data_IF_742623924564
#
_entry.id   IF_742623924564
#
_cell.length_a   1.000
_cell.length_b   1.000
_cell.length_c   1.000
_cell.angle_alpha   90.00
_cell.angle_beta   90.00
_cell.angle_gamma   90.00
#
_symmetry.space_group_name_H-M   'P 1'
#
loop_
_entity.id
_entity.type
_entity.pdbx_description
1 polymer ?
#
# COMPACT_ATOMS: atom_id res chain seq x y z
N UNK A 1 10.53 -35.86 33.46
CA UNK A 1 10.00 -35.75 32.49
C UNK A 1 10.09 -35.11 31.93
N UNK A 2 10.72 -35.29 30.32
CA UNK A 2 12.09 -34.39 29.99
C UNK A 2 10.73 -34.15 28.64
N UNK A 3 11.18 -33.07 28.54
CA UNK A 3 10.09 -32.21 27.22
C UNK A 3 10.84 -32.48 25.96
N UNK A 4 11.15 -33.15 25.03
CA UNK A 4 11.59 -33.13 23.48
C UNK A 4 11.42 -31.78 23.51
N UNK A 5 12.87 -31.22 22.80
CA UNK A 5 12.85 -29.77 21.91
C UNK A 5 12.77 -30.11 20.62
N UNK A 6 11.98 -30.13 19.80
CA UNK A 6 11.72 -30.17 18.29
C UNK A 6 12.28 -28.75 17.45
N UNK A 7 13.78 -29.57 17.26
CA UNK A 7 14.01 -28.72 16.27
C UNK A 7 12.85 -28.44 15.03
N UNK A 8 12.54 -27.27 14.56
CA UNK A 8 11.94 -27.27 13.38
C UNK A 8 12.68 -26.77 12.33
N UNK A 9 13.60 -26.96 11.52
CA UNK A 9 14.33 -27.24 10.68
C UNK A 9 13.42 -26.64 9.53
N UNK A 10 13.57 -25.09 9.27
CA UNK A 10 12.99 -24.43 8.48
C UNK A 10 13.36 -24.17 6.90
N UNK A 11 12.94 -24.79 5.97
CA UNK A 11 12.95 -25.38 5.06
C UNK A 11 13.01 -24.11 3.64
N UNK A 12 14.46 -23.86 3.36
CA UNK A 12 14.90 -22.73 2.83
C UNK A 12 14.44 -22.40 1.25
N UNK A 13 13.40 -23.59 0.56
CA UNK A 13 12.87 -23.83 -1.07
C UNK A 13 11.49 -22.69 -1.11
N UNK A 14 10.95 -22.04 -0.51
CA UNK A 14 9.93 -21.39 -0.65
C UNK A 14 9.76 -19.51 -0.76
N UNK A 15 11.03 -19.35 -1.01
CA UNK A 15 11.12 -17.63 -1.45
C UNK A 15 11.76 -17.74 -2.41
N UNK A 16 12.24 -18.83 -3.44
CA UNK A 16 12.35 -18.46 -5.10
C UNK A 16 10.86 -18.31 -5.79
N UNK A 17 9.95 -19.22 -5.11
CA UNK A 17 8.74 -19.51 -6.44
C UNK A 17 7.83 -18.13 -6.11
N UNK A 18 8.49 -17.30 -5.20
CA UNK A 18 7.40 -16.40 -4.99
C UNK A 18 7.49 -14.85 -6.29
N UNK A 19 8.77 -14.85 -6.13
CA UNK A 19 9.49 -14.42 -6.77
C UNK A 19 8.94 -14.15 -8.41
N UNK A 20 9.37 -15.63 -8.98
CA UNK A 20 8.78 -15.65 -10.32
C UNK A 20 7.24 -15.23 -10.81
N UNK A 21 6.37 -15.38 -9.63
CA UNK A 21 4.98 -15.11 -9.67
C UNK A 21 4.86 -13.61 -9.86
N UNK A 22 5.75 -12.68 -9.47
CA UNK A 22 4.98 -11.38 -9.51
C UNK A 22 5.40 -11.03 -10.96
N UNK A 23 6.46 -11.53 -11.92
CA UNK A 23 6.88 -10.94 -13.04
C UNK A 23 6.10 -11.62 -14.37
N UNK A 24 5.35 -12.47 -13.89
CA UNK A 24 4.32 -13.08 -15.01
C UNK A 24 3.37 -12.43 -15.53
N UNK A 25 2.61 -11.54 -15.34
CA UNK A 25 1.45 -10.66 -14.84
C UNK A 25 2.24 -9.08 -16.37
N UNK A 26 3.25 -8.92 -16.29
CA UNK A 26 3.67 -7.69 -16.34
C UNK A 26 4.03 -8.02 -17.97
N UNK A 27 4.81 -9.06 -18.24
CA UNK A 27 5.05 -10.30 -19.40
C UNK A 27 4.09 -10.82 -20.00
N UNK A 28 2.97 -10.76 -19.56
CA UNK A 28 1.85 -11.66 -20.47
C UNK A 28 0.82 -10.40 -20.37
N UNK A 29 0.90 -9.34 -20.03
CA UNK A 29 0.64 -8.21 -20.48
C UNK A 29 0.99 -7.04 -21.51
N UNK A 30 2.31 -7.03 -21.52
CA UNK A 30 3.21 -6.63 -22.54
C UNK A 30 3.03 -7.66 -24.07
N UNK A 31 3.16 -8.75 -23.53
CA UNK A 31 2.92 -10.29 -25.07
C UNK A 31 1.55 -9.77 -25.86
N UNK A 32 0.66 -9.56 -25.04
CA UNK A 32 -0.84 -9.12 -25.27
C UNK A 32 -0.92 -7.48 -25.95
N UNK A 33 -0.39 -6.75 -25.03
CA UNK A 33 0.14 -5.39 -25.77
C UNK A 33 0.43 -5.26 -27.30
N UNK A 34 0.77 -5.90 -27.51
CA UNK A 34 1.96 -6.40 -28.86
C UNK A 34 1.20 -6.82 -29.48
N UNK A 35 0.50 -7.81 -29.36
CA UNK A 35 -0.65 -8.28 -30.11
C UNK A 35 -1.66 -7.20 -30.31
N UNK A 36 -2.08 -6.91 -29.56
CA UNK A 36 -3.09 -5.62 -29.46
C UNK A 36 -3.30 -4.40 -30.14
N UNK A 37 -1.58 -4.12 -30.08
CA UNK A 37 -1.34 -3.03 -30.63
C UNK A 37 -1.50 -2.93 -32.47
N UNK A 38 -1.72 -4.65 -33.26
CA UNK A 38 -1.71 -4.69 -34.46
C UNK A 38 -3.46 -4.06 -34.82
N UNK A 39 -2.97 -3.42 -36.47
CA UNK A 39 -4.18 -3.12 -36.86
C UNK A 39 -5.86 -3.51 -37.15
N UNK A 40 -5.66 -5.00 -36.96
CA UNK A 40 -6.85 -5.79 -36.37
C UNK A 40 -5.93 -7.13 -36.13
N UNK A 41 -7.02 -7.66 -35.20
CA UNK A 41 -6.61 -8.93 -33.82
C UNK A 41 -7.54 -10.40 -34.31
N UNK A 42 -6.74 -11.25 -34.38
CA UNK A 42 -7.46 -12.49 -34.35
C UNK A 42 -8.84 -12.69 -33.52
N UNK A 43 -9.22 -13.63 -34.28
CA UNK A 43 -10.66 -14.14 -33.31
C UNK A 43 -10.56 -15.07 -32.24
N UNK A 44 -9.54 -15.65 -31.99
CA UNK A 44 -9.07 -15.99 -31.10
C UNK A 44 -8.23 -15.58 -29.61
N UNK A 45 -8.55 -13.83 -29.61
CA UNK A 45 -7.97 -13.25 -29.11
C UNK A 45 -8.48 -12.88 -27.53
N UNK A 46 -9.60 -13.56 -27.42
CA UNK A 46 -10.46 -13.05 -26.63
C UNK A 46 -11.63 -12.22 -26.27
N UNK A 47 -11.45 -11.20 -27.11
CA UNK A 47 -11.95 -9.76 -27.08
C UNK A 47 -13.14 -10.12 -28.37
N UNK A 48 -14.31 -9.45 -27.93
CA UNK A 48 -15.63 -9.36 -28.76
C UNK A 48 -15.31 -8.54 -29.95
N UNK A 49 -15.59 -8.92 -30.95
CA UNK A 49 -15.93 -8.78 -32.59
C UNK A 49 -15.58 -7.56 -32.73
N UNK A 50 -16.30 -6.51 -32.05
CA UNK A 50 -16.84 -5.23 -31.85
C UNK A 50 -15.44 -4.48 -31.93
N UNK A 51 -14.62 -4.96 -30.92
CA UNK A 51 -13.49 -4.05 -29.99
C UNK A 51 -12.17 -5.06 -31.38
N UNK A 52 -11.98 -5.53 -32.29
CA UNK A 52 -11.07 -6.16 -33.15
C UNK A 52 -10.94 -5.61 -34.08
N UNK A 53 -11.31 -4.23 -34.32
CA UNK A 53 -11.05 -3.59 -35.83
C UNK A 53 -10.27 -2.52 -35.33
N UNK A 54 -9.26 -2.12 -36.22
CA UNK A 54 -8.47 -0.85 -35.98
C UNK A 54 -8.90 0.70 -35.29
N UNK A 55 -10.46 0.94 -35.67
CA UNK A 55 -10.70 1.98 -34.75
C UNK A 55 -10.90 1.49 -33.16
N UNK A 56 -10.75 0.23 -32.36
CA UNK A 56 -10.80 0.17 -31.18
C UNK A 56 -9.33 0.23 -30.70
N UNK A 57 -8.17 0.05 -31.33
CA UNK A 57 -6.88 0.05 -31.05
C UNK A 57 -6.92 0.56 -29.19
N UNK A 58 -6.94 2.06 -29.42
CA UNK A 58 -6.81 2.42 -28.29
C UNK A 58 -7.38 2.42 -27.05
N UNK A 59 -9.00 1.67 -27.53
CA UNK A 59 -9.66 1.12 -26.21
C UNK A 59 -8.98 -0.33 -25.78
N UNK A 60 -8.26 -1.19 -26.81
CA UNK A 60 -7.55 -2.34 -26.19
C UNK A 60 -6.36 -1.65 -25.43
N UNK A 61 -5.84 -0.93 -25.54
CA UNK A 61 -4.17 -0.50 -25.00
C UNK A 61 -4.80 0.09 -23.73
N UNK A 62 -5.94 0.85 -23.92
CA UNK A 62 -6.29 1.36 -22.53
C UNK A 62 -6.90 -0.19 -21.28
N UNK A 63 -7.55 -0.45 -21.71
CA UNK A 63 -7.72 -2.05 -21.41
C UNK A 63 -6.82 -2.62 -20.26
N UNK A 64 -5.38 -2.91 -20.82
CA UNK A 64 -4.29 -3.44 -20.56
C UNK A 64 -3.75 -2.49 -19.95
N UNK A 65 -4.12 -1.01 -20.00
CA UNK A 65 -3.11 0.28 -18.69
C UNK A 65 -4.03 -0.19 -17.65
N UNK A 66 -5.53 -0.29 -17.73
CA UNK A 66 -6.40 -0.70 -16.86
C UNK A 66 -6.05 -1.98 -15.64
N UNK A 67 -6.02 -2.76 -16.43
CA UNK A 67 -5.45 -3.75 -15.66
C UNK A 67 -3.80 -3.90 -15.24
N UNK A 68 -3.11 -3.25 -15.97
CA UNK A 68 -1.58 -2.70 -15.15
C UNK A 68 -1.96 -1.95 -13.70
N UNK A 69 -2.62 -0.89 -13.62
CA UNK A 69 -2.60 0.11 -12.99
C UNK A 69 -3.43 -0.58 -11.36
N UNK A 70 -4.20 -1.81 -12.08
CA UNK A 70 -4.89 -1.94 -10.87
C UNK A 70 -4.18 -3.47 -10.02
N UNK A 71 -3.43 -4.16 -11.14
CA UNK A 71 -2.27 -4.66 -10.18
C UNK A 71 -0.99 -4.06 -9.33
N UNK A 72 -1.08 -2.72 -10.00
CA UNK A 72 -0.16 -1.87 -9.41
C UNK A 72 -0.63 -1.53 -7.60
N UNK A 73 -1.91 -1.02 -7.77
CA UNK A 73 -2.92 -0.45 -6.72
C UNK A 73 -3.21 -1.70 -5.67
N UNK A 74 -3.06 -3.35 -6.22
CA UNK A 74 -2.96 -3.75 -5.38
C UNK A 74 -1.45 -3.92 -4.73
N UNK A 75 -1.04 -4.13 -5.61
CA UNK A 75 0.73 -3.71 -5.34
C UNK A 75 0.79 -2.93 -4.09
N UNK A 76 0.64 -1.76 -4.44
CA UNK A 76 1.19 -0.49 -3.30
C UNK A 76 -0.14 -1.16 -1.73
N UNK A 77 -1.04 -0.98 -2.01
CA UNK A 77 -2.28 -1.74 -1.13
C UNK A 77 -1.79 -2.75 0.11
N UNK A 78 -1.01 -4.23 -0.86
CA UNK A 78 -0.25 -4.93 0.00
C UNK A 78 1.21 -4.78 0.53
N UNK A 79 1.78 -3.94 0.12
CA UNK A 79 3.04 -3.48 0.64
C UNK A 79 2.89 -2.20 2.04
N UNK A 80 1.27 -1.47 1.83
CA UNK A 80 1.17 -0.67 3.31
C UNK A 80 0.54 -1.45 4.36
N UNK A 81 0.64 -3.18 4.18
CA UNK A 81 0.23 -3.97 5.50
C UNK A 81 0.79 -4.14 6.51
N UNK A 82 2.20 -3.78 6.20
CA UNK A 82 3.28 -4.28 7.42
C UNK A 82 2.99 -2.82 8.13
N UNK A 83 3.27 -1.64 7.17
CA UNK A 83 3.15 -0.57 7.57
C UNK A 83 2.05 -0.22 8.82
N UNK A 84 0.90 -0.64 8.32
CA UNK A 84 -0.31 -0.63 9.50
C UNK A 84 -0.32 -1.56 10.54
N UNK A 85 0.12 -2.52 10.50
CA UNK A 85 0.38 -3.51 11.17
C UNK A 85 1.02 -2.77 12.55
N UNK A 86 2.62 -2.07 12.22
CA UNK A 86 3.42 -1.27 12.94
C UNK A 86 2.52 -0.27 13.27
N UNK A 87 1.85 0.43 12.70
CA UNK A 87 1.42 1.70 13.14
C UNK A 87 0.35 1.15 14.24
N UNK A 88 -0.10 0.53 14.53
CA UNK A 88 -1.21 -0.33 14.66
C UNK A 88 -0.47 -0.69 16.75
N UNK A 89 0.88 -1.23 16.41
CA UNK A 89 1.29 -1.67 17.58
C UNK A 89 2.39 -0.20 18.33
N UNK A 90 2.91 0.11 17.67
CA UNK A 90 3.90 1.42 17.71
C UNK A 90 3.16 2.81 17.57
N UNK A 91 2.31 3.05 17.10
CA UNK A 91 1.71 4.42 17.17
C UNK A 91 2.13 5.24 16.42
N UNK A 92 2.12 6.30 16.71
CA UNK A 92 2.45 7.67 15.51
C UNK A 92 4.04 7.69 15.96
N UNK A 93 4.99 7.07 16.80
CA UNK A 93 6.30 7.60 16.61
C UNK A 93 7.00 6.78 15.68
N UNK A 94 6.35 5.31 15.28
CA UNK A 94 6.76 4.28 14.47
C UNK A 94 6.32 4.95 13.24
N UNK A 95 5.30 5.57 12.77
CA UNK A 95 4.86 6.14 11.88
C UNK A 95 5.38 7.34 10.75
N UNK A 96 6.06 8.63 12.42
CA UNK A 96 6.76 9.39 12.06
C UNK A 96 8.48 8.96 12.00
N UNK A 97 8.91 8.00 12.42
CA UNK A 97 10.19 7.55 11.63
C UNK A 97 10.10 6.81 10.52
N UNK A 98 9.35 6.09 9.83
CA UNK A 98 8.76 5.82 8.86
C UNK A 98 8.43 7.13 7.51
N UNK A 99 8.27 8.23 7.79
CA UNK A 99 7.38 8.77 7.18
C UNK A 99 8.16 9.55 5.64
N UNK A 100 9.44 9.37 5.53
CA UNK A 100 9.41 9.34 3.77
C UNK A 100 9.53 8.12 3.34
N UNK A 101 9.36 7.04 3.67
CA UNK A 101 9.23 6.05 2.63
C UNK A 101 7.66 5.69 2.83
N UNK A 102 7.12 6.01 3.91
CA UNK A 102 5.45 5.89 3.54
C UNK A 102 4.98 7.23 2.51
N UNK A 103 5.77 8.18 3.18
CA UNK A 103 5.57 9.45 1.34
C UNK A 103 5.87 8.84 0.30
N UNK A 104 6.49 8.35 0.62
CA UNK A 104 7.00 7.74 -1.61
C UNK A 104 5.99 6.68 -1.75
N UNK A 105 5.67 5.48 -1.05
CA UNK A 105 5.07 4.54 -1.13
C UNK A 105 3.18 5.66 -1.35
N UNK A 106 3.06 6.33 -0.40
CA UNK A 106 1.63 6.75 -0.72
C UNK A 106 1.73 7.33 -2.07
N UNK A 107 2.46 8.23 -2.49
CA UNK A 107 3.13 9.01 -3.97
C UNK A 107 2.66 8.49 -5.32
N UNK A 108 3.26 7.10 -4.70
CA UNK A 108 3.52 6.07 -6.08
C UNK A 108 2.26 5.38 -5.99
N UNK A 109 1.56 5.00 -4.96
CA UNK A 109 0.06 4.24 -4.74
C UNK A 109 -0.93 5.53 -5.24
N UNK A 110 -0.78 6.96 -5.22
CA UNK A 110 -1.48 7.75 -5.54
C UNK A 110 -2.07 8.19 -7.25
N UNK A 111 -0.52 7.98 -7.25
CA UNK A 111 0.03 8.08 -8.67
C UNK A 111 -0.72 6.67 -9.55
N UNK A 112 -0.48 5.90 -9.14
CA UNK A 112 -1.14 4.42 -9.96
C UNK A 112 -2.89 4.87 -9.49
N UNK A 113 -3.56 5.22 -8.39
CA UNK A 113 -5.06 5.44 -8.53
C UNK A 113 -5.54 6.16 -9.62
N UNK A 114 -4.52 7.58 -10.14
CA UNK A 114 -4.51 8.56 -10.72
C UNK A 114 -4.44 7.79 -12.23
N UNK A 115 -3.90 6.83 -12.61
CA UNK A 115 -3.57 6.42 -13.80
C UNK A 115 -4.42 5.57 -14.37
N UNK A 116 -5.11 4.57 -13.03
CA UNK A 116 -6.00 3.67 -12.88
C UNK A 116 -7.51 4.50 -13.82
N UNK A 117 -7.88 5.45 -12.72
CA UNK A 117 -8.63 6.28 -13.20
C UNK A 117 -8.47 6.62 -14.56
N UNK A 118 -7.81 7.73 -15.52
CA UNK A 118 -7.68 7.82 -16.20
C UNK A 118 -8.01 6.24 -17.29
N UNK A 119 -7.18 5.71 -17.63
CA UNK A 119 -7.56 4.31 -18.20
C UNK A 119 -9.08 3.26 -17.90
N UNK A 120 -9.84 3.63 -16.75
CA UNK A 120 -11.20 3.66 -16.38
C UNK A 120 -12.15 4.20 -17.48
N UNK A 121 -11.49 5.48 -17.17
CA UNK A 121 -12.57 6.85 -18.14
C UNK A 121 -12.44 6.33 -19.42
N UNK A 122 -11.48 5.90 -19.94
CA UNK A 122 -11.27 5.56 -21.79
C UNK A 122 -11.63 4.50 -22.16
N UNK A 123 -11.83 3.33 -21.28
CA UNK A 123 -12.05 2.16 -21.59
C UNK A 123 -14.14 2.53 -21.15
N UNK A 124 -14.40 3.26 -20.72
CA UNK A 124 -16.06 3.18 -20.44
C UNK A 124 -16.46 4.43 -21.25
N UNK A 125 -15.74 5.71 -22.04
CA UNK A 125 -16.32 5.88 -23.02
C UNK A 125 -16.53 5.07 -24.27
N UNK A 126 -15.26 4.28 -24.33
CA UNK A 126 -15.62 3.35 -25.65
C UNK A 126 -16.48 2.63 -25.51
N UNK A 127 -16.38 1.82 -24.14
CA UNK A 127 -17.63 1.18 -23.84
C UNK A 127 -19.64 1.47 -24.03
N UNK A 128 -19.06 2.86 -23.91
CA UNK A 128 -20.53 3.73 -24.17
C UNK A 128 -20.78 4.23 -25.58
N UNK A 129 -19.90 4.72 -26.70
CA UNK A 129 -19.49 4.41 -27.79
C UNK A 129 -20.21 3.53 -28.29
N UNK A 130 -19.53 1.76 -27.99
CA UNK A 130 -20.34 0.80 -28.72
C UNK A 130 -22.19 0.89 -28.20
N UNK A 131 -21.62 1.05 -26.84
CA UNK A 131 -23.29 0.87 -26.60
C UNK A 131 -24.70 1.88 -27.40
N UNK A 132 -23.89 2.81 -27.89
CA UNK A 132 -24.77 3.98 -28.26
C UNK A 132 -24.94 3.27 -29.95
N UNK A 133 -23.92 2.68 -30.42
CA UNK A 133 -23.80 2.21 -31.64
C UNK A 133 -24.90 0.85 -31.97
N UNK A 134 -24.14 0.01 -31.12
CA UNK A 134 -25.37 -1.20 -30.60
C UNK A 134 -27.05 -0.48 -30.50
N UNK A 135 -27.14 0.12 -29.86
CA UNK A 135 -28.63 0.75 -29.71
C UNK A 135 -28.87 1.62 -30.81
N UNK A 136 -28.49 1.85 -32.06
CA UNK A 136 -28.80 1.51 -33.17
C UNK A 136 -29.41 0.97 -34.67
N UNK A 137 -28.93 -0.70 -33.73
CA UNK A 137 -29.44 -1.59 -34.47
C UNK A 137 -29.59 -2.62 -33.14
N UNK A 138 -30.45 -2.86 -32.40
CA UNK A 138 -30.49 -3.33 -31.03
C UNK A 138 -30.99 -4.71 -31.73
N UNK A 139 -29.54 -5.53 -30.86
CA UNK A 139 -29.47 -6.77 -31.07
C UNK A 139 -30.82 -7.76 -30.47
N UNK A 140 -30.95 -8.40 -30.84
CA UNK A 140 -32.24 -9.58 -30.50
C UNK A 140 -32.08 -9.60 -28.72
N UNK A 141 -32.89 -9.92 -28.23
CA UNK A 141 -32.79 -10.36 -27.09
C UNK A 141 -32.36 -11.81 -26.58
N UNK A 142 -31.15 -12.13 -25.73
CA UNK A 142 -30.64 -13.55 -25.69
C UNK A 142 -29.35 -13.44 -25.86
N UNK A 143 -28.88 -12.48 -27.46
CA UNK A 143 -27.83 -12.42 -28.18
C UNK A 143 -26.63 -11.90 -26.77
N UNK A 144 -25.14 -12.67 -27.13
CA UNK A 144 -24.08 -12.29 -26.27
C UNK A 144 -23.88 -10.53 -26.59
N UNK A 145 -23.80 -9.66 -27.36
CA UNK A 145 -24.46 -7.92 -27.32
C UNK A 145 -25.56 -7.45 -26.04
N UNK A 146 -26.61 -7.97 -26.48
CA UNK A 146 -27.42 -7.86 -25.63
C UNK A 146 -27.28 -8.16 -24.03
N UNK A 147 -26.51 -9.21 -23.71
CA UNK A 147 -26.29 -9.83 -22.22
C UNK A 147 -24.68 -8.79 -21.80
N UNK A 148 -23.63 -8.51 -23.09
CA UNK A 148 -23.12 -7.26 -22.66
C UNK A 148 -23.77 -5.65 -22.18
N UNK A 149 -24.41 -5.94 -22.86
CA UNK A 149 -25.48 -4.23 -22.87
C UNK A 149 -26.07 -4.40 -21.52
N UNK A 150 -26.39 -5.17 -21.44
CA UNK A 150 -26.79 -5.64 -19.64
C UNK A 150 -26.00 -5.45 -18.64
N UNK A 151 -24.95 -5.73 -18.82
CA UNK A 151 -23.71 -6.27 -17.82
C UNK A 151 -23.05 -4.44 -17.61
N UNK A 152 -23.33 -3.67 -18.67
CA UNK A 152 -22.72 -2.36 -18.60
C UNK A 152 -23.55 -1.70 -17.57
N UNK A 153 -25.12 -2.21 -17.21
CA UNK A 153 -25.51 -1.19 -15.86
C UNK A 153 -25.43 -1.31 -14.90
N UNK A 154 -24.50 -2.17 -14.27
CA UNK A 154 -24.01 -2.29 -12.90
C UNK A 154 -23.19 -1.75 -12.80
N UNK A 155 -22.05 -0.48 -13.91
CA UNK A 155 -21.02 -0.17 -13.28
C UNK A 155 -21.59 1.62 -13.04
N UNK A 156 -21.65 1.68 -11.42
CA UNK A 156 -21.51 2.56 -11.20
C UNK A 156 -20.22 3.39 -11.00
N UNK A 157 -20.46 4.69 -12.11
CA UNK A 157 -18.76 5.22 -12.50
C UNK A 157 -18.99 6.67 -11.64
N UNK A 158 -20.14 6.86 -10.84
CA UNK A 158 -20.26 7.79 -9.65
C UNK A 158 -19.60 7.59 -8.41
N UNK A 159 -19.88 5.98 -8.14
CA UNK A 159 -19.26 5.37 -6.81
C UNK A 159 -17.72 4.59 -7.02
N UNK A 160 -17.56 4.52 -8.27
CA UNK A 160 -16.31 4.59 -8.43
C UNK A 160 -15.52 5.73 -8.65
N UNK A 161 -15.90 7.32 -8.81
CA UNK A 161 -14.98 8.27 -8.77
C UNK A 161 -15.01 8.80 -7.34
N UNK A 162 -15.95 8.09 -6.44
CA UNK A 162 -16.31 8.67 -5.09
C UNK A 162 -15.44 8.28 -4.47
N UNK A 163 -15.32 6.37 -4.62
CA UNK A 163 -14.08 5.52 -3.65
C UNK A 163 -12.47 6.07 -4.25
N UNK A 164 -12.36 6.74 -5.43
CA UNK A 164 -11.11 7.18 -5.41
C UNK A 164 -10.50 8.33 -5.25
N UNK A 165 -11.32 9.36 -5.24
CA UNK A 165 -11.68 10.76 -4.12
C UNK A 165 -11.23 10.58 -2.89
N UNK A 166 -11.59 9.76 -1.83
CA UNK A 166 -11.65 8.85 -0.49
C UNK A 166 -10.38 8.35 -0.32
N UNK A 167 -9.81 7.57 -1.24
CA UNK A 167 -8.74 7.21 -1.03
C UNK A 167 -7.71 7.96 -1.34
N UNK A 168 -7.81 8.47 -2.66
CA UNK A 168 -6.78 9.91 -2.36
C UNK A 168 -6.62 10.99 -1.13
N UNK A 169 -7.78 11.53 -0.60
CA UNK A 169 -8.20 11.71 0.57
C UNK A 169 -6.91 11.37 1.41
N UNK A 170 -7.85 9.97 1.79
CA UNK A 170 -6.78 8.94 3.06
C UNK A 170 -5.09 9.64 2.76
N UNK A 171 -5.00 9.44 1.64
CA UNK A 171 -3.37 9.39 1.69
C UNK A 171 -2.78 10.55 1.72
N UNK A 172 -3.77 11.98 1.61
CA UNK A 172 -3.20 12.94 2.41
C UNK A 172 -3.20 13.31 3.51
N UNK A 173 -4.57 12.47 4.03
CA UNK A 173 -4.47 12.70 5.68
C UNK A 173 -3.07 11.52 6.54
N UNK A 174 -2.84 10.58 5.88
CA UNK A 174 -1.87 10.10 6.31
C UNK A 174 -0.69 10.71 6.20
N UNK A 175 -0.09 11.36 5.15
CA UNK A 175 0.71 12.25 5.27
C UNK A 175 0.57 13.22 5.94
N UNK A 176 -0.23 13.87 6.37
CA UNK A 176 -0.38 15.34 7.23
C UNK A 176 -0.33 14.65 8.96
N UNK A 177 -0.63 13.19 8.87
CA UNK A 177 -0.27 12.66 10.01
C UNK A 177 1.10 12.51 10.56
N UNK A 178 2.01 12.60 9.39
CA UNK A 178 3.52 11.77 9.76
C UNK A 178 4.17 13.41 9.22
N UNK A 179 3.97 14.10 10.21
CA UNK A 179 4.79 15.75 9.38
C UNK A 179 6.24 15.41 10.69
N UNK A 180 7.13 16.36 10.21
CA UNK A 180 8.44 16.92 10.82
C UNK A 180 7.82 17.09 12.60
N UNK A 181 7.02 18.48 12.04
CA UNK A 181 6.19 19.21 13.09
C UNK A 181 5.83 18.07 14.19
N UNK A 182 5.05 17.08 13.81
CA UNK A 182 4.59 15.52 14.87
C UNK A 182 5.65 15.09 15.41
N UNK A 183 6.20 14.50 14.80
CA UNK A 183 8.18 13.73 15.24
C UNK A 183 8.32 15.39 16.56
N UNK A 184 8.47 16.17 15.89
CA UNK A 184 8.77 17.22 17.37
C UNK A 184 8.15 17.06 18.72
N UNK A 185 7.14 17.23 18.48
CA UNK A 185 6.01 17.16 19.47
C UNK A 185 5.86 16.09 20.34
N UNK A 186 6.00 14.54 19.25
CA UNK A 186 5.95 13.51 20.30
C UNK A 186 7.32 13.36 20.76
N UNK A 187 8.31 13.73 19.94
CA UNK A 187 9.77 14.01 20.71
C UNK A 187 9.54 14.27 22.34
N UNK A 188 9.14 15.54 22.00
CA UNK A 188 8.81 16.51 23.93
C UNK A 188 8.44 16.62 24.33
N UNK A 189 7.30 15.54 24.26
CA UNK A 189 6.11 14.95 25.11
C UNK A 189 6.75 13.26 25.81
N UNK A 190 7.57 12.54 24.56
CA UNK A 190 8.37 11.24 25.62
C UNK A 190 8.87 11.82 26.73
N UNK A 191 10.35 13.02 26.22
CA UNK A 191 10.99 13.60 26.81
C UNK A 191 10.10 14.07 28.66
N UNK A 192 9.17 14.71 28.55
CA UNK A 192 8.78 15.26 29.19
C UNK A 192 7.86 13.95 30.24
N UNK A 193 7.30 13.00 29.41
CA UNK A 193 7.03 11.97 30.50
C UNK A 193 7.99 10.91 31.15
N UNK A 194 9.00 11.22 30.19
CA UNK A 194 10.41 10.18 30.99
C UNK A 194 10.91 11.06 31.96
N UNK A 195 10.68 12.31 32.46
CA UNK A 195 11.49 13.39 33.35
C UNK A 195 10.31 13.04 34.33
N UNK A 196 9.09 13.25 34.31
CA UNK A 196 7.83 12.84 35.09
C UNK A 196 8.59 11.16 35.90
N UNK A 197 8.25 10.55 35.27
CA UNK A 197 8.55 9.08 35.40
C UNK A 197 9.84 9.54 36.49
N UNK A 198 10.64 9.75 35.75
CA UNK A 198 12.22 9.48 36.86
C UNK A 198 12.02 10.43 38.25
N UNK A 199 11.51 11.54 37.83
CA UNK A 199 10.80 12.41 39.10
C UNK A 199 10.21 11.69 40.15
N UNK A 200 9.14 10.93 39.65
CA UNK A 200 8.38 10.12 40.72
C UNK A 200 9.24 8.69 41.18
N UNK A 201 10.02 8.64 40.34
CA UNK A 201 11.21 7.20 40.66
C UNK A 201 12.20 7.99 42.02
N UNK A 202 12.73 9.32 41.62
CA UNK A 202 13.41 10.55 42.56
C UNK A 202 12.25 9.90 43.66
N UNK A 203 11.16 10.14 43.83
CA UNK A 203 10.68 10.41 45.44
C UNK A 203 10.31 10.00 46.21
N UNK A 204 11.01 10.36 47.76
CA UNK A 204 11.37 9.76 48.64
C UNK A 204 9.86 8.75 48.90
N UNK A 205 8.86 9.34 49.16
CA UNK A 205 7.70 8.63 49.35
C UNK A 205 7.70 6.86 48.44
N UNK A 206 7.72 7.43 47.31
CA UNK A 206 7.77 6.23 46.06
C UNK A 206 9.23 4.61 46.51
N UNK A 207 10.35 5.73 46.37
CA UNK A 207 11.77 4.92 47.32
C UNK A 207 11.52 4.51 48.82
N UNK A 208 10.83 5.05 49.51
CA UNK A 208 10.78 4.53 50.79
C UNK A 208 9.68 3.02 50.64
N UNK A 209 8.46 3.06 49.74
CA UNK A 209 7.84 2.38 49.20
C UNK A 209 8.36 0.56 48.96
N UNK A 210 9.41 1.43 47.72
CA UNK A 210 10.34 0.20 47.36
C UNK A 210 11.52 -0.50 47.55
N UNK A 211 11.68 0.40 48.94
CA UNK A 211 12.99 -0.21 49.64
C UNK A 211 12.71 -1.68 50.37
N UNK A 212 11.64 -2.26 50.59
CA UNK A 212 12.03 -3.34 51.01
C UNK A 212 11.78 -4.47 49.76
N UNK A 213 11.21 -3.84 48.39
CA UNK A 213 11.09 -5.08 47.35
C UNK A 213 12.34 -4.60 45.90
N UNK A 214 12.95 -3.75 46.09
CA UNK A 214 14.12 -3.45 45.08
C UNK A 214 15.39 -4.17 45.16
N UNK A 215 16.27 -4.69 45.01
CA UNK A 215 17.46 -5.35 45.12
C UNK A 215 18.25 -4.24 45.27
N UNK A 216 19.26 -4.08 46.07
CA UNK A 216 20.58 -3.21 46.11
C UNK A 216 20.92 -2.50 44.86
N UNK A 217 20.75 -3.13 43.69
CA UNK A 217 21.22 -2.19 42.41
C UNK A 217 20.70 -1.69 41.25
N UNK A 218 19.01 -1.56 41.56
CA UNK A 218 18.26 -1.05 40.69
C UNK A 218 18.45 0.84 40.46
N UNK A 219 18.70 1.04 41.25
CA UNK A 219 18.79 2.24 41.48
C UNK A 219 20.34 2.97 40.56
N UNK A 220 20.93 1.96 40.75
CA UNK A 220 22.42 2.41 40.00
C UNK A 220 21.95 1.79 38.45
N UNK A 221 21.63 0.78 37.69
CA UNK A 221 21.10 0.59 36.73
C UNK A 221 20.44 1.51 36.00
N UNK A 222 19.48 1.93 36.81
CA UNK A 222 18.56 3.10 36.20
C UNK A 222 19.22 4.48 35.85
N UNK A 223 20.60 4.92 36.98
CA UNK A 223 21.39 5.83 36.81
C UNK A 223 22.33 5.97 35.04
N UNK A 224 22.41 4.93 35.16
CA UNK A 224 23.12 4.37 33.81
C UNK A 224 22.34 4.91 32.50
N UNK A 225 20.97 4.39 32.77
CA UNK A 225 19.94 4.54 31.20
C UNK A 225 20.29 6.09 31.27
N UNK A 226 19.81 6.63 31.89
CA UNK A 226 19.61 8.45 31.91
C UNK A 226 20.48 8.49 30.88
N UNK A 227 21.78 8.83 31.08
CA UNK A 227 22.72 9.48 29.55
C UNK A 227 22.67 8.32 28.04
N UNK A 228 22.44 7.45 28.09
CA UNK A 228 21.86 6.47 26.82
C UNK A 228 20.54 7.29 26.09
N UNK A 229 19.76 7.85 26.91
CA UNK A 229 18.72 8.64 26.77
C UNK A 229 18.58 10.01 26.00
N UNK A 230 19.85 10.78 26.64
CA UNK A 230 20.38 11.92 25.90
C UNK A 230 21.00 11.49 25.10
N UNK A 231 22.39 10.26 25.12
CA UNK A 231 22.87 10.33 23.90
C UNK A 231 22.19 9.96 22.30
N UNK A 232 21.18 9.47 22.83
CA UNK A 232 20.44 8.88 21.83
C UNK A 232 19.27 10.02 21.41
N UNK A 233 18.76 11.10 22.22
CA UNK A 233 18.67 12.64 21.71
C UNK A 233 19.68 13.11 20.79
N UNK A 234 21.06 13.04 20.90
CA UNK A 234 21.78 14.08 20.14
C UNK A 234 22.28 13.84 19.04
N UNK A 235 22.01 11.90 18.83
CA UNK A 235 22.94 11.84 17.63
C UNK A 235 21.94 11.70 16.95
N UNK A 236 22.01 12.45 15.55
CA UNK A 236 21.48 12.86 14.11
C UNK A 236 21.04 10.99 14.09
N UNK A 237 19.83 10.62 14.56
CA UNK A 237 19.92 8.88 13.88
C UNK A 237 19.88 8.96 13.03
N UNK A 238 21.00 8.16 12.09
CA UNK A 238 21.68 8.06 11.00
C UNK A 238 20.61 7.01 9.93
N UNK A 239 19.77 7.95 9.52
CA UNK A 239 18.54 7.49 8.82
C UNK A 239 18.98 6.37 7.93
N UNK A 240 18.69 4.81 7.74
CA UNK A 240 19.17 3.70 6.78
C UNK A 240 19.67 4.58 5.95
N UNK A 241 21.24 4.14 5.39
CA UNK A 241 21.30 4.17 4.08
C UNK A 241 20.70 3.06 3.47
N UNK A 242 19.91 3.83 2.35
CA UNK A 242 19.17 3.03 1.59
C UNK A 242 20.68 1.73 0.67
N UNK A 243 20.40 0.45 0.41
CA UNK A 243 21.16 -0.30 0.28
C UNK A 243 20.22 -0.42 -1.19
N UNK A 244 20.48 0.69 -1.92
CA UNK A 244 20.35 0.42 -3.56
C UNK A 244 20.19 -0.33 -4.02
N UNK A 245 18.96 -1.49 -4.00
CA UNK A 245 18.30 -2.88 -4.57
C UNK A 245 18.99 -2.67 -6.29
N UNK A 246 19.97 -2.78 -6.97
CA UNK A 246 20.39 -2.92 -8.64
C UNK A 246 20.17 -3.93 -9.09
#
# INVERSE_FOLDING_TARGET
GDVEGGERAGSPGQEGALAGASDALPQLLEETRARWAQGSVSSGSGLSAAFRGNQHQGARLAFLDLCLHLDRVVFFCATLRPYQNLAGRAGDVAMCYLRDWLGHLLQELERALLQLRQSRLEVMRAAKLQLQELARHLPGAGTEAFRWMQGLRHIDEAQLDGLHKATVKLCAEVRMATTAVREVELTATMRSQLADITGAFQSVDFQSRCAPALRDRLVADMQELVPLADAAGAAPVGRPRMIEAS
#
